data_IF_756620311531
#
_entry.id   IF_756620311531
#
_cell.length_a   1.000
_cell.length_b   1.000
_cell.length_c   1.000
_cell.angle_alpha   90.00
_cell.angle_beta   90.00
_cell.angle_gamma   90.00
#
_symmetry.space_group_name_H-M   'P 1'
#
loop_
_entity.id
_entity.type
_entity.pdbx_description
1 polymer ?
#
# COMPACT_ATOMS: atom_id res chain seq x y z
N UNK A 1 5.19 0.67 14.03
CA UNK A 1 3.59 0.52 14.65
C UNK A 1 3.68 -0.81 13.05
N UNK A 2 2.67 -2.01 13.67
CA UNK A 2 2.49 -3.36 12.96
C UNK A 2 0.88 -2.71 12.55
N UNK A 3 0.98 -2.92 11.20
CA UNK A 3 -0.59 -2.56 10.92
C UNK A 3 -1.38 -3.69 11.53
N UNK A 4 -2.42 -3.46 11.87
CA UNK A 4 -2.94 -4.55 12.04
C UNK A 4 -3.69 -5.32 11.61
N UNK A 5 -3.96 -6.71 11.40
CA UNK A 5 -3.97 -7.48 10.30
C UNK A 5 -5.45 -7.16 10.59
N UNK A 6 -6.06 -6.97 9.00
CA UNK A 6 -7.64 -7.05 8.10
C UNK A 6 -8.60 -7.93 9.18
N UNK A 7 -9.32 -7.70 9.76
CA UNK A 7 -10.53 -8.05 9.95
C UNK A 7 -11.08 -8.25 9.11
N UNK A 8 -12.22 -8.91 9.19
CA UNK A 8 -13.38 -9.38 8.25
C UNK A 8 -14.50 -8.37 8.57
N UNK A 9 -14.39 -7.39 9.59
CA UNK A 9 -15.19 -6.25 9.87
C UNK A 9 -14.91 -5.05 8.84
N UNK A 10 -13.88 -5.48 8.90
CA UNK A 10 -12.44 -3.66 8.06
C UNK A 10 -12.73 -4.18 6.45
N UNK A 11 -13.18 -5.12 6.15
CA UNK A 11 -13.78 -5.71 4.71
C UNK A 11 -14.89 -4.56 3.88
N UNK A 12 -14.53 -4.53 2.77
CA UNK A 12 -15.88 -3.79 2.08
C UNK A 12 -16.72 -4.62 1.28
N UNK A 13 -17.61 -4.12 1.06
CA UNK A 13 -18.95 -5.47 0.47
C UNK A 13 -18.30 -5.96 -0.61
N UNK A 14 -17.90 -5.10 -1.94
CA UNK A 14 -17.06 -6.13 -3.09
C UNK A 14 -15.91 -7.31 -2.16
N UNK A 15 -15.28 -6.73 -1.07
CA UNK A 15 -14.07 -7.65 -0.69
C UNK A 15 -14.43 -8.83 -0.45
N UNK A 16 -15.68 -8.89 0.48
CA UNK A 16 -16.90 -9.87 1.06
C UNK A 16 -17.20 -10.75 0.20
N UNK A 17 -17.49 -10.18 -0.97
CA UNK A 17 -18.39 -10.49 -2.28
C UNK A 17 -17.62 -11.81 -2.77
N UNK A 18 -16.82 -11.55 -3.27
CA UNK A 18 -15.08 -11.94 -3.17
C UNK A 18 -14.78 -13.26 -2.94
N UNK A 19 -14.41 -12.82 -1.63
CA UNK A 19 -14.40 -14.02 -0.38
C UNK A 19 -15.47 -15.00 -0.87
N UNK A 20 -16.49 -14.65 -0.83
CA UNK A 20 -18.30 -15.96 -0.92
C UNK A 20 -17.41 -16.87 -2.20
N UNK A 21 -17.40 -15.86 -3.27
CA UNK A 21 -16.78 -16.82 -4.38
C UNK A 21 -15.59 -17.47 -4.61
N UNK A 22 -14.89 -17.08 -3.90
CA UNK A 22 -14.05 -18.25 -3.31
C UNK A 22 -13.87 -19.19 -2.73
N UNK A 23 -14.83 -19.14 -1.96
CA UNK A 23 -15.05 -20.03 -0.66
C UNK A 23 -16.09 -20.93 -1.64
N UNK A 24 -17.24 -20.62 -2.67
CA UNK A 24 -17.74 -21.46 -3.23
C UNK A 24 -17.71 -22.21 -4.69
N UNK A 25 -15.71 -21.59 -5.04
CA UNK A 25 -15.16 -22.06 -6.03
C UNK A 25 -14.81 -23.51 -5.45
N UNK A 26 -14.10 -22.88 -4.12
CA UNK A 26 -13.24 -24.12 -3.64
C UNK A 26 -13.98 -25.11 -3.08
N UNK A 27 -15.39 -25.16 -3.03
CA UNK A 27 -17.07 -25.99 -2.62
C UNK A 27 -16.57 -27.18 -3.92
N UNK A 28 -16.56 -26.19 -4.66
CA UNK A 28 -17.31 -27.20 -6.03
C UNK A 28 -16.17 -27.78 -6.46
N UNK A 29 -14.85 -27.40 -6.64
CA UNK A 29 -13.38 -28.25 -6.92
C UNK A 29 -13.28 -29.44 -5.58
N UNK A 30 -13.36 -29.17 -4.95
CA UNK A 30 -13.62 -30.58 -3.76
C UNK A 30 -14.61 -31.59 -3.90
N UNK A 31 -15.87 -30.82 -4.46
CA UNK A 31 -17.07 -31.60 -4.88
C UNK A 31 -18.10 -32.06 -3.49
N UNK A 32 -17.54 -31.40 -1.81
CA UNK A 32 -17.79 -31.55 -0.37
C UNK A 32 -18.25 -30.13 -0.02
N UNK A 33 -18.68 -30.36 1.11
CA UNK A 33 -18.14 -29.36 1.83
C UNK A 33 -16.73 -29.01 2.66
N UNK A 34 -16.28 -27.92 2.48
CA UNK A 34 -14.99 -27.67 2.50
C UNK A 34 -14.74 -27.76 4.40
N UNK A 35 -13.95 -27.98 4.88
CA UNK A 35 -13.47 -28.13 6.42
C UNK A 35 -13.35 -26.67 7.11
N UNK A 36 -13.50 -26.83 8.16
CA UNK A 36 -12.91 -25.38 8.80
C UNK A 36 -11.73 -24.91 8.36
N UNK A 37 -10.58 -26.04 8.41
CA UNK A 37 -9.12 -25.43 8.18
C UNK A 37 -9.02 -25.46 6.74
N UNK A 38 -9.55 -25.80 5.50
CA UNK A 38 -9.78 -25.48 4.42
C UNK A 38 -9.90 -24.12 4.23
N UNK A 39 -11.35 -23.84 4.98
CA UNK A 39 -11.89 -22.05 5.31
C UNK A 39 -11.46 -21.16 5.18
N UNK A 40 -10.72 -21.53 6.54
CA UNK A 40 -9.57 -20.43 7.00
C UNK A 40 -8.31 -20.47 6.53
N UNK A 41 -7.55 -21.22 5.86
CA UNK A 41 -6.81 -21.01 4.77
C UNK A 41 -7.27 -20.52 3.16
N UNK A 42 -8.30 -20.16 3.32
CA UNK A 42 -9.24 -19.57 2.03
C UNK A 42 -8.99 -17.91 2.22
N UNK A 43 -9.59 -17.81 3.52
CA UNK A 43 -10.06 -16.59 3.77
C UNK A 43 -8.28 -16.09 4.42
N UNK A 44 -7.56 -16.98 4.96
CA UNK A 44 -6.17 -16.05 5.49
C UNK A 44 -5.63 -15.61 3.97
N UNK A 45 -5.02 -16.19 3.06
CA UNK A 45 -4.88 -15.91 1.71
C UNK A 45 -5.42 -15.12 1.61
N UNK A 46 -6.57 -14.96 1.26
CA UNK A 46 -7.28 -13.62 0.88
C UNK A 46 -7.20 -12.34 1.40
N UNK A 47 -7.12 -12.52 2.39
CA UNK A 47 -6.84 -11.14 3.36
C UNK A 47 -5.10 -10.77 3.72
N UNK A 48 -4.06 -12.07 3.07
CA UNK A 48 -2.82 -11.86 2.84
C UNK A 48 -2.56 -10.96 1.55
N UNK A 49 -3.44 -11.50 0.63
CA UNK A 49 -3.57 -10.56 -0.56
C UNK A 49 -3.75 -8.95 -0.58
N UNK A 50 -4.76 -9.36 0.47
CA UNK A 50 -5.45 -7.72 0.46
C UNK A 50 -4.74 -6.23 1.37
N UNK A 51 -3.96 -7.21 2.49
CA UNK A 51 -2.75 -6.62 2.93
C UNK A 51 -1.98 -5.99 1.85
N UNK A 52 -1.29 -6.81 1.19
CA UNK A 52 -0.39 -6.49 0.09
C UNK A 52 -0.86 -5.77 -0.69
N UNK A 53 -1.18 -5.51 -1.38
CA UNK A 53 -2.31 -4.75 -2.05
C UNK A 53 -2.43 -3.42 -1.32
N UNK A 54 -2.81 -3.40 0.03
CA UNK A 54 -2.84 -2.23 0.60
C UNK A 54 -1.26 -1.39 1.09
N UNK A 55 -0.43 -2.25 0.83
CA UNK A 55 0.89 -1.92 1.57
C UNK A 55 1.48 -1.23 -0.18
N UNK A 56 1.09 -2.07 -0.99
CA UNK A 56 1.61 -1.95 -2.49
C UNK A 56 0.81 -0.82 -2.97
N UNK A 57 0.26 -0.43 -2.73
CA UNK A 57 -0.94 1.47 -2.61
C UNK A 57 -0.26 2.48 -1.61
N UNK A 58 0.06 1.91 -0.67
CA UNK A 58 0.67 2.89 0.41
C UNK A 58 1.99 3.26 -0.04
N UNK A 59 2.86 2.03 -0.45
CA UNK A 59 4.08 2.48 -1.36
C UNK A 59 4.38 3.72 -2.55
N UNK A 60 3.07 3.62 -2.95
CA UNK A 60 2.91 3.95 -4.36
C UNK A 60 2.99 5.74 -4.09
N UNK A 61 2.08 5.70 -3.22
CA UNK A 61 1.64 6.67 -2.70
C UNK A 61 2.79 7.68 -2.08
N UNK A 62 3.46 6.95 -1.59
CA UNK A 62 4.30 7.56 -0.85
C UNK A 62 5.28 8.11 -1.98
N UNK A 63 5.91 7.31 -2.55
CA UNK A 63 6.37 7.49 -3.89
C UNK A 63 6.08 9.15 -4.63
N UNK A 64 4.95 8.65 -5.37
CA UNK A 64 4.56 10.22 -5.73
C UNK A 64 4.23 11.32 -4.78
N UNK A 65 4.09 11.16 -3.33
CA UNK A 65 4.34 12.05 -2.42
C UNK A 65 5.56 12.53 -2.42
N UNK A 66 6.96 11.90 -2.81
CA UNK A 66 7.98 12.21 -2.43
C UNK A 66 8.16 12.99 -4.20
N UNK A 67 7.91 12.65 -5.06
CA UNK A 67 8.15 12.82 -6.54
C UNK A 67 7.42 14.25 -6.35
N UNK A 68 6.35 14.58 -6.01
CA UNK A 68 5.89 15.82 -5.99
C UNK A 68 6.03 16.62 -4.93
N UNK A 69 6.76 16.40 -3.59
CA UNK A 69 7.66 16.79 -2.87
C UNK A 69 9.19 18.03 -3.60
N UNK A 70 9.12 16.70 -4.42
CA UNK A 70 10.40 17.11 -5.32
C UNK A 70 10.62 17.96 -6.17
N UNK A 71 10.40 19.06 -6.04
CA UNK A 71 10.08 20.42 -6.81
C UNK A 71 11.50 20.74 -6.99
N UNK A 72 12.49 20.75 -7.87
CA UNK A 72 13.59 21.69 -7.85
C UNK A 72 13.31 22.82 -8.09
N UNK A 73 13.30 24.03 -7.54
CA UNK A 73 12.98 25.11 -8.15
C UNK A 73 14.20 25.54 -9.04
N UNK A 74 13.65 25.67 -10.33
CA UNK A 74 14.60 25.86 -11.71
C UNK A 74 15.49 26.83 -11.49
N UNK A 75 14.55 28.43 -10.49
CA UNK A 75 15.28 29.69 -10.80
C UNK A 75 16.65 29.69 -9.26
N UNK A 76 16.18 28.60 -8.29
CA UNK A 76 16.65 29.26 -7.37
C UNK A 76 18.23 28.40 -7.13
N UNK A 77 19.57 29.05 -8.14
CA UNK A 77 20.37 28.67 -8.16
C UNK A 77 21.17 29.15 -6.84
N UNK A 78 21.45 28.43 -5.90
CA UNK A 78 22.28 29.43 -4.83
C UNK A 78 23.89 29.41 -5.21
N UNK A 79 23.78 31.13 -5.06
CA UNK A 79 25.62 31.37 -5.99
C UNK A 79 25.89 31.87 -4.83
N UNK A 80 27.19 30.94 -4.52
CA UNK A 80 28.06 31.18 -3.59
C UNK A 80 28.80 32.67 -3.66
N UNK A 81 28.88 33.10 -4.89
CA UNK A 81 28.92 34.58 -5.25
C UNK A 81 28.39 35.90 -4.41
N UNK A 82 26.95 35.54 -4.22
CA UNK A 82 26.12 36.48 -4.11
C UNK A 82 26.26 36.42 -2.29
N UNK A 83 27.08 35.41 -1.40
CA UNK A 83 27.29 36.07 -0.05
C UNK A 83 28.55 36.70 0.16
N UNK A 84 29.41 36.72 -0.72
CA UNK A 84 30.95 37.27 -0.45
C UNK A 84 30.35 39.21 -0.22
N UNK A 85 30.87 39.13 1.20
CA UNK A 85 31.20 40.24 1.22
C UNK A 85 31.59 41.36 0.70
N UNK A 86 31.83 43.20 0.38
CA UNK A 86 32.82 43.48 -0.32
C UNK A 86 33.72 44.23 0.73
N UNK A 87 33.32 43.50 1.68
CA UNK A 87 34.54 44.47 2.70
C UNK A 87 35.80 43.85 2.86
N UNK A 88 36.59 43.95 1.69
CA UNK A 88 38.48 43.22 1.79
C UNK A 88 39.04 44.18 0.12
N UNK A 89 38.16 45.11 -0.54
CA UNK A 89 38.99 45.96 -1.79
C UNK A 89 39.46 47.01 -0.93
N UNK A 90 41.02 46.72 -0.33
CA UNK A 90 42.14 47.72 -0.33
C UNK A 90 42.59 48.16 -1.74
#
# INVERSE_FOLDING_TARGET
MATPRLTQKDMTEAELRELKTLLDRARIAHGRTLTNAETNQVKKEYIDKLMAQRDAAAKKARKLKKEQAYKPDAEATFSWSATTSTRGRR
#
